data_IF_921295554186
#
_entry.id   IF_921295554186
#
_cell.length_a   1.000
_cell.length_b   1.000
_cell.length_c   1.000
_cell.angle_alpha   90.00
_cell.angle_beta   90.00
_cell.angle_gamma   90.00
#
_symmetry.space_group_name_H-M   'P 1'
#
loop_
_entity.id
_entity.type
_entity.pdbx_description
1 polymer ?
#
# COMPACT_ATOMS: atom_id res chain seq x y z
N UNK A 1 -18.82 -24.49 1.17
CA UNK A 1 -18.33 -23.60 2.03
C UNK A 1 -16.70 -23.03 1.09
N UNK A 2 -16.52 -22.26 1.15
CA UNK A 2 -14.86 -21.85 0.73
C UNK A 2 -13.58 -22.18 0.86
N UNK A 3 -12.86 -22.74 0.33
CA UNK A 3 -11.49 -23.42 0.99
C UNK A 3 -10.78 -21.87 1.55
N UNK A 4 -10.72 -20.90 0.33
CA UNK A 4 -9.89 -19.40 0.57
C UNK A 4 -10.71 -18.52 0.45
N UNK A 5 -10.16 -17.94 1.61
CA UNK A 5 -10.61 -16.33 1.67
C UNK A 5 -10.81 -15.50 0.56
N UNK A 6 -11.44 -14.72 0.19
CA UNK A 6 -12.27 -14.07 -0.73
C UNK A 6 -11.94 -12.48 -0.27
N UNK A 7 -10.66 -12.13 -1.36
CA UNK A 7 -11.18 -10.23 -0.79
C UNK A 7 -11.27 -9.49 -2.15
N UNK A 8 -11.62 -7.82 -1.46
CA UNK A 8 -11.83 -7.05 -2.65
C UNK A 8 -10.93 -5.98 -2.41
N UNK A 9 -10.68 -5.36 -3.65
CA UNK A 9 -9.43 -4.65 -3.65
C UNK A 9 -10.22 -3.19 -3.42
N UNK A 10 -10.15 -2.58 -3.10
CA UNK A 10 -10.78 -1.11 -2.47
C UNK A 10 -11.66 -0.37 -3.47
N UNK A 11 -10.44 -0.41 -4.27
CA UNK A 11 -11.13 0.66 -5.53
C UNK A 11 -12.42 -0.02 -6.07
N UNK A 12 -12.84 -1.19 -6.14
CA UNK A 12 -13.91 -1.99 -6.86
C UNK A 12 -14.92 -1.11 -6.02
N UNK A 13 -15.00 -0.40 -4.84
CA UNK A 13 -16.06 0.24 -4.08
C UNK A 13 -15.86 1.85 -4.87
N UNK A 14 -17.45 1.86 -4.11
CA UNK A 14 -17.60 4.08 -4.66
C UNK A 14 -16.34 4.72 -3.80
N UNK A 15 -16.02 6.31 -4.05
CA UNK A 15 -14.99 6.92 -4.02
C UNK A 15 -15.25 7.17 -2.75
N UNK A 16 -16.50 7.91 -2.82
CA UNK A 16 -17.15 8.55 -1.43
C UNK A 16 -17.76 7.81 0.25
N UNK A 17 -17.09 6.51 0.02
CA UNK A 17 -17.85 5.81 0.95
C UNK A 17 -16.98 6.34 2.23
N UNK A 18 -17.05 5.50 3.46
CA UNK A 18 -15.95 5.97 4.85
C UNK A 18 -16.11 4.52 4.98
N UNK A 19 -14.96 4.32 5.51
CA UNK A 19 -14.37 2.89 5.91
C UNK A 19 -15.31 2.30 6.23
N UNK A 20 -16.08 2.57 7.42
CA UNK A 20 -17.04 1.51 7.62
C UNK A 20 -18.14 1.39 6.46
N UNK A 21 -18.82 2.15 6.03
CA UNK A 21 -19.56 1.55 5.15
C UNK A 21 -18.82 0.35 3.72
N UNK A 22 -17.43 1.05 3.39
CA UNK A 22 -16.43 -0.18 2.59
C UNK A 22 -16.87 -1.48 3.34
N UNK A 23 -15.96 -1.63 4.27
CA UNK A 23 -16.21 -2.84 5.55
C UNK A 23 -17.60 -3.66 5.69
N UNK A 24 -18.84 -2.68 5.58
CA UNK A 24 -20.03 -3.45 5.97
C UNK A 24 -20.76 -3.57 4.43
N UNK A 25 -20.34 -3.37 3.65
CA UNK A 25 -20.35 -3.76 1.69
C UNK A 25 -19.69 -4.72 1.78
N UNK A 26 -18.06 -4.86 1.99
CA UNK A 26 -17.47 -5.87 1.15
C UNK A 26 -17.67 -7.11 2.10
N UNK A 27 -18.30 -7.11 3.58
CA UNK A 27 -19.03 -8.37 4.59
C UNK A 27 -20.08 -8.32 3.59
N UNK A 28 -21.19 -7.71 3.39
CA UNK A 28 -22.65 -8.08 3.09
C UNK A 28 -22.22 -9.19 1.96
N UNK A 29 -21.23 -8.81 1.01
CA UNK A 29 -21.15 -9.05 -0.51
C UNK A 29 -20.31 -10.42 -0.42
N UNK A 30 -19.91 -10.74 0.93
CA UNK A 30 -19.09 -12.21 1.26
C UNK A 30 -17.87 -12.22 0.89
N UNK A 31 -17.07 -10.91 0.96
CA UNK A 31 -16.03 -10.83 1.16
C UNK A 31 -15.25 -10.94 2.45
N UNK A 32 -14.22 -11.63 2.57
CA UNK A 32 -13.16 -11.66 4.13
C UNK A 32 -12.56 -10.36 4.58
N UNK A 33 -12.08 -9.67 3.02
CA UNK A 33 -11.06 -9.29 3.41
C UNK A 33 -11.46 -7.71 2.69
N UNK A 34 -10.91 -6.70 2.81
CA UNK A 34 -10.53 -5.65 2.01
C UNK A 34 -9.06 -5.51 1.58
N UNK A 35 -8.54 -5.28 0.63
CA UNK A 35 -7.11 -4.58 0.23
C UNK A 35 -7.32 -3.13 0.23
N UNK A 36 -6.14 -2.46 1.04
CA UNK A 36 -6.23 -0.88 0.51
C UNK A 36 -5.59 -0.49 -0.86
N UNK A 37 -5.78 0.67 -0.74
CA UNK A 37 -5.09 1.20 -1.65
C UNK A 37 -4.59 1.94 -0.90
N UNK A 38 -2.88 2.91 -1.44
CA UNK A 38 -2.17 3.62 -1.08
C UNK A 38 -1.49 4.15 -2.74
N UNK A 39 -2.01 4.72 -3.78
CA UNK A 39 -1.72 5.10 -4.71
C UNK A 39 -1.41 6.96 -5.15
N UNK A 40 -0.40 7.11 -5.88
CA UNK A 40 -0.35 8.87 -6.75
C UNK A 40 -0.85 9.27 -6.51
N UNK A 41 -2.68 9.27 -6.49
CA UNK A 41 -3.43 10.73 -5.83
C UNK A 41 -3.18 11.38 -4.36
N UNK A 42 -3.09 12.49 -4.46
CA UNK A 42 -2.63 13.39 -3.24
C UNK A 42 -3.65 12.76 -1.53
N UNK A 43 -4.91 12.63 -2.07
CA UNK A 43 -5.91 11.69 -1.33
C UNK A 43 -5.43 10.89 -0.57
N UNK A 44 -5.12 9.41 -1.53
CA UNK A 44 -4.48 8.18 -0.99
C UNK A 44 -3.38 8.33 -0.71
N UNK A 45 -1.98 9.00 -0.85
CA UNK A 45 -1.09 9.35 -0.35
C UNK A 45 -0.97 10.14 0.55
N UNK A 46 -1.95 11.06 1.11
CA UNK A 46 -2.42 11.38 2.52
C UNK A 46 -2.47 10.30 3.36
N UNK A 47 -3.32 8.70 3.34
CA UNK A 47 -2.90 8.18 4.63
C UNK A 47 -1.96 7.24 4.76
N UNK A 48 -0.55 7.88 4.20
CA UNK A 48 0.58 7.43 4.92
C UNK A 48 1.00 8.33 6.08
N UNK A 49 0.60 9.63 5.91
CA UNK A 49 0.15 10.88 7.08
C UNK A 49 -0.64 10.79 8.09
N UNK A 50 -1.24 9.58 8.03
CA UNK A 50 -2.80 8.98 9.27
C UNK A 50 -1.94 9.91 10.60
N UNK A 51 -2.62 10.10 11.29
CA UNK A 51 -2.42 10.08 12.81
C UNK A 51 -2.64 9.20 13.67
N UNK A 52 -2.04 9.17 14.77
CA UNK A 52 -2.21 7.53 15.50
C UNK A 52 -3.64 7.20 15.77
N UNK A 53 -4.58 8.66 15.83
CA UNK A 53 -5.93 8.32 16.19
C UNK A 53 -6.40 7.57 14.81
N UNK A 54 -6.50 8.27 13.90
CA UNK A 54 -7.13 7.94 12.36
C UNK A 54 -6.59 6.77 12.68
N UNK A 55 -5.07 5.99 12.52
CA UNK A 55 -5.15 4.46 12.18
C UNK A 55 -5.35 3.87 13.54
N UNK A 56 -5.79 4.34 14.67
CA UNK A 56 -6.70 3.58 15.78
C UNK A 56 -8.22 3.41 15.52
N UNK A 57 -8.80 4.35 14.91
CA UNK A 57 -9.98 4.36 14.35
C UNK A 57 -10.31 3.28 13.33
N UNK A 58 -9.15 3.27 12.02
CA UNK A 58 -9.78 2.52 10.96
C UNK A 58 -9.46 0.80 11.76
N UNK A 59 -8.81 0.49 12.67
CA UNK A 59 -8.25 -0.62 13.22
C UNK A 59 -9.66 -1.71 13.76
N UNK A 60 -9.84 -0.25 14.81
CA UNK A 60 -11.37 -0.44 15.41
C UNK A 60 -12.28 -0.74 14.45
N UNK A 61 -13.09 -0.08 13.57
CA UNK A 61 -14.32 0.04 12.40
C UNK A 61 -14.06 -1.75 12.03
N UNK A 62 -12.31 -2.26 11.35
CA UNK A 62 -12.39 -2.93 10.70
C UNK A 62 -12.73 -4.19 11.91
N UNK A 63 -12.51 -4.26 12.95
CA UNK A 63 -12.29 -5.08 14.20
C UNK A 63 -14.35 -4.99 14.31
N UNK A 64 -14.95 -3.81 14.25
CA UNK A 64 -16.44 -3.65 14.63
C UNK A 64 -16.82 -4.43 13.49
N UNK A 65 -16.70 -4.31 12.32
CA UNK A 65 -17.22 -4.57 10.99
C UNK A 65 -17.22 -6.70 10.75
N UNK A 66 -15.91 -6.83 11.71
CA UNK A 66 -15.79 -8.64 11.18
C UNK A 66 -14.75 -8.98 9.88
N UNK A 67 -14.33 -7.56 9.22
CA UNK A 67 -13.54 -7.61 8.46
C UNK A 67 -11.85 -7.45 8.43
N UNK A 68 -10.78 -8.25 7.31
CA UNK A 68 -9.86 -8.31 7.44
C UNK A 68 -9.09 -7.05 6.67
N UNK A 69 -8.07 -6.37 6.48
CA UNK A 69 -7.22 -6.09 5.72
C UNK A 69 -5.71 -6.05 5.88
N UNK A 70 -5.82 -7.61 5.27
CA UNK A 70 -4.04 -8.12 5.53
C UNK A 70 -3.23 -7.96 4.63
N UNK A 71 -3.58 -7.27 3.32
CA UNK A 71 -2.78 -6.60 2.03
C UNK A 71 -2.88 -4.72 1.92
N UNK A 72 -2.02 -4.39 1.51
CA UNK A 72 -1.71 -2.65 1.04
C UNK A 72 -1.18 -2.86 -0.66
N UNK A 73 -2.34 -2.37 -1.58
CA UNK A 73 -1.94 -1.93 -3.01
C UNK A 73 -0.94 -0.31 -2.85
N UNK A 74 0.51 -0.33 -2.82
CA UNK A 74 1.37 0.76 -2.83
C UNK A 74 1.87 0.77 -4.25
N UNK A 75 0.63 1.65 -5.01
CA UNK A 75 1.13 1.92 -6.37
C UNK A 75 1.64 3.31 -6.35
N UNK A 76 1.98 4.11 -5.31
CA UNK A 76 2.21 5.99 -5.50
C UNK A 76 3.80 5.82 -6.04
N UNK A 77 4.61 4.70 -6.03
CA UNK A 77 5.66 4.37 -6.70
C UNK A 77 5.45 4.57 -8.49
N UNK A 78 4.19 4.71 -8.87
CA UNK A 78 3.92 5.24 -9.96
C UNK A 78 4.46 6.29 -10.22
N UNK A 79 4.60 7.56 -9.66
CA UNK A 79 4.16 8.77 -9.64
C UNK A 79 6.23 9.21 -8.86
N UNK A 80 6.84 8.30 -8.25
CA UNK A 80 7.84 8.58 -7.49
C UNK A 80 8.49 6.83 -7.49
N UNK A 81 9.35 6.92 -8.53
CA UNK A 81 10.18 5.44 -9.03
C UNK A 81 11.17 5.51 -8.16
N UNK A 82 11.76 4.14 -8.07
CA UNK A 82 12.89 3.94 -7.02
C UNK A 82 13.93 3.75 -8.59
N UNK A 83 13.49 4.36 -9.59
CA UNK A 83 14.66 4.38 -11.05
C UNK A 83 14.53 4.96 -11.61
N UNK A 84 13.93 6.30 -10.92
CA UNK A 84 14.18 7.71 -11.81
C UNK A 84 15.48 8.12 -11.80
N UNK A 85 15.87 9.09 -12.56
CA UNK A 85 16.78 9.61 -12.72
C UNK A 85 16.93 11.40 -11.76
N UNK A 86 15.97 11.39 -11.13
CA UNK A 86 15.78 12.74 -10.68
C UNK A 86 15.82 12.21 -8.80
N UNK A 87 16.93 12.89 -8.25
CA UNK A 87 17.18 12.01 -6.98
C UNK A 87 16.47 12.55 -5.69
N UNK A 88 15.78 13.53 -5.92
CA UNK A 88 14.61 13.83 -4.97
C UNK A 88 13.08 12.92 -5.26
N UNK A 89 12.77 12.33 -6.20
CA UNK A 89 12.28 11.52 -6.70
C UNK A 89 12.29 10.53 -5.96
N UNK A 90 13.48 9.97 -6.26
CA UNK A 90 14.09 8.54 -5.52
C UNK A 90 14.04 8.92 -3.89
N UNK A 91 14.27 10.08 -3.57
CA UNK A 91 14.22 10.00 -1.77
C UNK A 91 12.65 10.02 -1.38
N UNK A 92 12.01 11.02 -2.39
CA UNK A 92 10.36 10.64 -2.22
C UNK A 92 10.39 9.03 -1.96
N UNK A 93 10.57 8.65 -3.18
CA UNK A 93 10.15 6.75 -2.87
C UNK A 93 10.62 6.39 -1.84
N UNK A 94 11.52 6.46 -1.21
CA UNK A 94 11.95 5.94 -0.01
C UNK A 94 11.10 6.80 0.80
N UNK A 95 10.68 7.82 1.59
CA UNK A 95 10.46 8.22 2.38
C UNK A 95 8.62 7.60 2.11
N UNK A 96 8.10 7.31 0.90
CA UNK A 96 6.69 6.82 0.67
C UNK A 96 6.87 5.51 1.38
N UNK A 97 8.13 4.61 0.82
CA UNK A 97 8.13 3.29 1.86
C UNK A 97 8.40 2.72 2.68
N UNK A 98 8.97 4.19 3.70
CA UNK A 98 9.06 3.81 5.23
C UNK A 98 7.85 4.34 5.79
N UNK A 99 6.85 5.19 5.60
CA UNK A 99 5.62 5.15 5.96
C UNK A 99 4.68 4.49 5.42
N UNK A 100 4.39 4.02 4.43
CA UNK A 100 3.97 2.44 4.26
C UNK A 100 4.04 1.34 5.00
N UNK A 101 5.50 1.14 5.20
CA UNK A 101 5.82 -0.08 6.02
C UNK A 101 5.54 0.48 8.04
N UNK A 102 5.41 1.55 8.57
CA UNK A 102 5.32 2.18 9.77
C UNK A 102 3.44 2.33 9.72
N UNK A 103 3.02 2.26 8.69
CA UNK A 103 1.04 2.51 8.57
C UNK A 103 0.86 0.91 8.07
N UNK A 104 1.86 0.06 7.41
CA UNK A 104 1.06 -0.98 7.56
C UNK A 104 1.44 -2.07 8.70
N UNK A 105 2.05 -1.75 9.68
CA UNK A 105 2.49 -1.98 10.93
C UNK A 105 1.27 -1.68 11.79
N UNK A 106 0.88 -0.41 12.00
CA UNK A 106 -0.24 0.36 12.65
C UNK A 106 -1.55 -0.67 12.20
N UNK A 107 -1.79 -0.56 11.06
CA UNK A 107 -3.02 -1.38 10.84
C UNK A 107 -3.19 -3.02 10.90
N UNK A 108 -2.48 -3.56 10.95
CA UNK A 108 -1.97 -4.97 11.12
C UNK A 108 -1.89 -5.44 9.72
N UNK A 109 -1.58 -4.69 8.84
CA UNK A 109 -1.21 -4.96 7.29
C UNK A 109 0.47 -6.02 7.16
N UNK A 110 0.43 -6.72 6.58
CA UNK A 110 1.66 -7.95 6.86
C UNK A 110 2.08 -8.03 4.99
N UNK A 111 1.25 -7.69 4.06
CA UNK A 111 1.75 -7.46 2.96
C UNK A 111 1.66 -6.29 2.24
N UNK A 112 2.34 -5.91 1.23
CA UNK A 112 2.32 -4.86 0.77
C UNK A 112 2.81 -5.13 -0.77
N UNK A 113 1.77 -4.92 -1.59
CA UNK A 113 2.21 -5.57 -3.51
C UNK A 113 2.88 -3.84 -3.90
N UNK A 114 4.06 -4.16 -4.13
CA UNK A 114 4.45 -3.10 -5.10
C UNK A 114 4.30 -3.06 -6.36
N UNK A 115 4.05 -2.20 -7.35
CA UNK A 115 4.25 -1.78 -8.78
C UNK A 115 5.55 -1.98 -9.09
N UNK A 116 5.56 -3.49 -10.21
CA UNK A 116 7.14 -3.98 -10.49
C UNK A 116 7.38 -2.80 -11.70
N UNK A 117 7.44 -1.56 -11.68
CA UNK A 117 7.56 -0.87 -12.77
C UNK A 117 9.07 -0.15 -12.18
N UNK A 118 10.37 -0.41 -12.35
CA UNK A 118 11.50 0.65 -12.57
C UNK A 118 11.00 2.30 -12.66
N UNK A 119 10.57 2.75 -13.80
CA UNK A 119 9.63 3.66 -14.52
C UNK A 119 8.41 3.56 -14.62
N UNK A 120 7.70 4.67 -14.70
CA UNK A 120 6.63 4.77 -15.39
C UNK A 120 6.34 5.58 -16.21
N UNK A 121 6.44 7.19 -15.66
CA UNK A 121 5.86 8.42 -16.42
C UNK A 121 7.51 8.74 -17.35
N UNK A 122 8.58 8.31 -16.77
CA UNK A 122 9.70 8.81 -17.35
C UNK A 122 10.36 7.73 -17.96
N UNK A 123 10.81 8.11 -19.32
CA UNK A 123 11.64 7.34 -20.17
C UNK A 123 12.87 6.33 -18.72
N UNK A 124 13.16 5.66 -19.92
CA UNK A 124 14.45 4.65 -19.25
C UNK A 124 15.89 4.83 -19.34
N UNK A 125 16.76 5.19 -18.79
CA UNK A 125 18.04 5.73 -19.29
C UNK A 125 18.92 4.61 -19.10
N UNK A 126 20.33 4.18 -19.13
CA UNK A 126 21.09 2.87 -19.25
C UNK A 126 21.79 3.22 -17.41
N UNK A 127 21.04 3.78 -16.26
CA UNK A 127 21.09 3.89 -14.72
C UNK A 127 19.54 3.69 -14.52
N UNK A 128 18.81 3.10 -14.64
CA UNK A 128 17.10 3.33 -14.23
C UNK A 128 17.38 1.92 -13.88
N UNK A 129 17.50 1.03 -14.66
CA UNK A 129 17.32 -0.59 -13.54
C UNK A 129 18.25 -0.71 -12.78
N UNK A 130 19.66 -0.30 -12.41
CA UNK A 130 20.88 -0.30 -11.41
C UNK A 130 19.67 0.36 -10.11
N UNK A 131 19.03 1.50 -10.18
CA UNK A 131 18.83 2.55 -8.85
C UNK A 131 17.59 1.59 -8.69
N UNK A 132 16.82 1.29 -9.29
CA UNK A 132 15.49 0.22 -9.02
C UNK A 132 16.28 -1.00 -8.12
N UNK A 133 16.39 -1.54 -8.67
CA UNK A 133 17.00 -2.66 -8.03
C UNK A 133 18.24 -2.06 -6.73
N UNK A 134 18.71 -1.08 -6.63
CA UNK A 134 19.29 -0.22 -5.58
C UNK A 134 18.25 0.17 -3.96
N UNK A 135 16.90 0.08 -4.57
CA UNK A 135 15.49 0.93 -4.37
C UNK A 135 15.16 -0.44 -3.71
N UNK A 136 14.43 -0.89 -4.61
CA UNK A 136 14.10 -2.67 -3.31
C UNK A 136 15.15 -3.21 -3.18
N UNK A 137 16.36 -3.41 -2.93
CA UNK A 137 17.00 -3.76 -1.82
C UNK A 137 16.67 -3.19 -0.65
N UNK A 138 16.86 -1.76 -0.63
CA UNK A 138 16.41 -0.96 0.43
C UNK A 138 15.29 -1.33 1.01
N UNK A 139 14.50 -1.55 0.12
CA UNK A 139 12.99 -1.54 1.25
C UNK A 139 12.94 -2.82 1.39
N UNK A 140 13.32 -4.42 0.75
CA UNK A 140 13.28 -5.37 1.64
C UNK A 140 13.82 -5.00 2.39
N UNK A 141 15.34 -4.27 2.83
CA UNK A 141 15.43 -4.31 4.49
C UNK A 141 15.13 -3.73 5.62
N UNK A 142 14.26 -2.33 5.30
CA UNK A 142 13.46 -1.94 5.98
C UNK A 142 12.22 -2.86 5.97
N UNK A 143 11.52 -3.26 5.16
CA UNK A 143 10.00 -3.93 4.97
C UNK A 143 10.89 -5.63 6.29
N UNK A 144 11.95 -6.07 6.28
CA UNK A 144 12.37 -7.24 7.04
C UNK A 144 12.44 -6.79 8.50
N UNK A 145 13.40 -5.84 8.65
CA UNK A 145 13.01 -5.30 10.12
C UNK A 145 12.05 -4.91 10.71
N UNK A 146 10.69 -4.75 9.91
CA UNK A 146 9.20 -4.80 10.24
C UNK A 146 8.20 -5.83 10.04
N UNK A 147 9.05 -7.20 9.89
CA UNK A 147 8.29 -8.12 9.61
C UNK A 147 7.03 -8.21 8.62
N UNK A 148 6.98 -7.03 7.56
CA UNK A 148 6.16 -6.90 6.15
C UNK A 148 6.60 -7.43 5.18
N UNK A 149 5.70 -8.12 4.34
CA UNK A 149 6.33 -8.67 3.20
C UNK A 149 6.23 -8.04 2.37
N UNK A 150 7.09 -7.74 1.24
CA UNK A 150 7.05 -7.11 -0.47
C UNK A 150 6.86 -8.28 -1.22
N UNK A 151 5.49 -8.05 -2.36
CA UNK A 151 5.24 -8.73 -3.44
C UNK A 151 5.20 -7.71 -4.18
N UNK A 152 5.88 -8.15 -5.28
CA UNK A 152 5.48 -7.64 -7.05
C UNK A 152 4.92 -7.77 -7.66
N UNK A 153 4.19 -7.34 -8.43
CA UNK A 153 3.07 -7.48 -9.20
C UNK A 153 3.80 -7.34 -10.71
#
# INVERSE_FOLDING_TARGET
MRIHPLGIYEKALPKDLTWKERFEIAKQSGFDYVEMSVDETDERLSRLDWTKQQRKDFVSTKIDCGILTPSMCLSGHRKYPFGSHDPKIRQRAYDIMAKAIELANDLGIRNIQLAGYDVYYEEQDEGTLERYDEGMRKAVEMAAGAQVMLATE
#
